data_IF_270063327741
#
_entry.id   IF_270063327741
#
_cell.length_a   1.000
_cell.length_b   1.000
_cell.length_c   1.000
_cell.angle_alpha   90.00
_cell.angle_beta   90.00
_cell.angle_gamma   90.00
#
_symmetry.space_group_name_H-M   'P 1'
#
loop_
_entity.id
_entity.type
_entity.pdbx_description
1 polymer ?
#
# COMPACT_ATOMS: atom_id res chain seq x y z
N UNK A 1 24.01 -23.64 -29.77
CA UNK A 1 24.64 -22.17 -29.56
C UNK A 1 23.40 -22.09 -28.63
N UNK A 2 24.05 -21.72 -27.30
CA UNK A 2 22.61 -21.35 -26.16
C UNK A 2 22.96 -19.56 -26.48
N UNK A 3 21.99 -19.10 -26.94
CA UNK A 3 21.74 -17.18 -26.70
C UNK A 3 21.44 -17.23 -25.49
N UNK A 4 22.63 -16.86 -24.70
CA UNK A 4 22.07 -16.56 -22.98
C UNK A 4 21.74 -15.10 -23.56
N UNK A 5 20.98 -14.73 -23.54
CA UNK A 5 19.97 -13.41 -23.48
C UNK A 5 20.58 -13.00 -21.83
N UNK A 6 21.62 -12.16 -22.32
CA UNK A 6 21.99 -11.59 -20.48
C UNK A 6 21.01 -10.47 -20.41
N UNK A 7 20.05 -10.34 -19.86
CA UNK A 7 19.09 -8.89 -19.62
C UNK A 7 20.17 -7.86 -18.72
N UNK A 8 19.92 -7.02 -19.73
CA UNK A 8 20.72 -5.64 -19.56
C UNK A 8 20.62 -5.15 -18.29
N UNK A 9 21.54 -4.10 -18.03
CA UNK A 9 21.90 -3.54 -16.30
C UNK A 9 20.59 -2.47 -16.40
N UNK A 10 19.22 -2.24 -16.94
CA UNK A 10 17.94 -1.57 -16.85
C UNK A 10 16.89 -3.08 -16.28
N UNK A 11 16.98 -3.94 -16.72
CA UNK A 11 16.45 -5.21 -16.17
C UNK A 11 16.25 -5.07 -14.31
N UNK A 12 17.97 -5.65 -14.67
CA UNK A 12 18.32 -5.56 -13.11
C UNK A 12 17.86 -4.55 -11.95
N UNK A 13 18.28 -3.81 -12.71
CA UNK A 13 17.79 -1.76 -11.73
C UNK A 13 16.12 -1.76 -11.88
N UNK A 14 15.00 -2.68 -12.85
CA UNK A 14 14.07 -2.60 -12.63
C UNK A 14 13.45 -3.74 -11.64
N UNK A 15 13.73 -4.46 -11.63
CA UNK A 15 14.03 -5.33 -10.54
C UNK A 15 14.05 -5.38 -9.39
N UNK A 16 15.31 -4.73 -9.24
CA UNK A 16 15.74 -4.38 -7.85
C UNK A 16 14.95 -3.33 -6.72
N UNK A 17 14.22 -1.97 -8.02
CA UNK A 17 13.49 -1.57 -8.01
C UNK A 17 12.26 -1.92 -7.23
N UNK A 18 11.86 -3.14 -8.21
CA UNK A 18 10.27 -3.83 -7.84
C UNK A 18 10.32 -4.34 -6.25
N UNK A 19 11.81 -5.32 -6.23
CA UNK A 19 12.19 -5.55 -4.91
C UNK A 19 11.89 -4.99 -3.68
N UNK A 20 12.77 -3.92 -3.65
CA UNK A 20 12.05 -2.54 -2.69
C UNK A 20 10.86 -2.13 -2.71
N UNK A 21 10.14 -1.83 -3.71
CA UNK A 21 8.71 -1.31 -3.71
C UNK A 21 7.90 -2.57 -3.11
N UNK A 22 8.25 -4.46 -3.65
CA UNK A 22 7.44 -4.61 -2.44
C UNK A 22 7.83 -5.37 -1.05
N UNK A 23 9.30 -5.10 -0.55
CA UNK A 23 9.82 -5.05 1.15
C UNK A 23 9.18 -3.65 0.98
N UNK A 24 8.84 -1.94 0.58
CA UNK A 24 8.49 -1.29 1.41
C UNK A 24 6.76 -1.56 1.90
N UNK A 25 6.65 -2.10 0.59
CA UNK A 25 4.82 -2.38 0.21
C UNK A 25 4.51 -3.61 1.64
N UNK A 26 5.18 -4.78 1.94
CA UNK A 26 4.88 -5.27 2.50
C UNK A 26 5.12 -4.71 4.85
N UNK A 27 6.09 -3.88 4.40
CA UNK A 27 5.84 -2.87 5.57
C UNK A 27 4.92 -2.05 5.73
N UNK A 28 4.68 -1.53 5.20
CA UNK A 28 3.02 -0.51 4.53
C UNK A 28 2.15 -0.94 5.54
N UNK A 29 1.55 -2.30 4.50
CA UNK A 29 0.22 -2.93 4.76
C UNK A 29 0.27 -3.80 6.18
N UNK A 30 1.31 -4.06 7.08
CA UNK A 30 1.54 -4.35 8.43
C UNK A 30 1.08 -2.95 9.33
N UNK A 31 0.96 -1.81 8.81
CA UNK A 31 0.67 -0.73 9.71
C UNK A 31 -0.95 -0.12 8.68
N UNK A 32 -0.87 -0.18 7.29
CA UNK A 32 -2.42 -0.11 7.20
C UNK A 32 -3.57 -0.14 7.41
N UNK A 33 -3.45 -1.30 7.62
CA UNK A 33 -4.52 -2.76 8.36
C UNK A 33 -4.79 -2.19 9.59
N UNK A 34 -4.23 -1.14 10.40
CA UNK A 34 -4.31 -0.36 11.61
C UNK A 34 -4.98 0.98 11.74
N UNK A 35 -4.42 1.44 10.63
CA UNK A 35 -5.05 3.17 10.11
C UNK A 35 -6.16 3.39 8.83
N UNK A 36 -6.38 2.68 8.23
CA UNK A 36 -6.93 2.12 7.64
C UNK A 36 -8.29 1.67 7.91
N UNK A 37 -9.79 2.10 7.28
CA UNK A 37 -10.97 1.86 7.94
C UNK A 37 -11.59 0.62 7.09
N UNK A 38 -11.50 -0.78 7.96
CA UNK A 38 -11.44 -2.18 7.37
C UNK A 38 -12.57 -2.33 6.82
N UNK A 39 -13.83 -1.25 6.77
CA UNK A 39 -14.93 -1.27 5.88
C UNK A 39 -14.91 -1.05 4.03
N UNK A 40 -13.63 -0.10 4.21
CA UNK A 40 -13.27 0.21 2.83
C UNK A 40 -12.10 -0.06 1.94
N UNK A 41 -11.42 -1.23 1.97
CA UNK A 41 -10.16 -1.96 1.58
C UNK A 41 -11.24 -2.64 0.26
N UNK A 42 -10.19 -2.67 -0.76
CA UNK A 42 -10.76 -3.38 -2.08
C UNK A 42 -10.10 -5.03 -2.00
N UNK A 43 -11.17 -5.33 -2.95
CA UNK A 43 -11.19 -7.43 -2.62
C UNK A 43 -9.65 -7.84 -2.87
N UNK A 44 -9.18 -7.21 -3.66
CA UNK A 44 -7.48 -7.98 -3.64
C UNK A 44 -6.18 -7.20 -3.16
N UNK A 45 -6.95 -6.45 -1.98
CA UNK A 45 -5.72 -5.46 -1.19
C UNK A 45 -4.81 -6.81 -0.10
N UNK A 46 -4.93 -7.22 0.58
CA UNK A 46 -4.77 -8.28 1.49
C UNK A 46 -4.08 -9.32 0.89
N UNK A 47 -3.68 -9.57 -0.46
CA UNK A 47 -3.34 -10.62 -0.80
C UNK A 47 -1.28 -11.09 -0.75
N UNK A 48 -0.98 -11.44 -1.77
CA UNK A 48 0.20 -12.03 -1.42
C UNK A 48 1.49 -11.07 -0.21
N UNK A 49 1.11 -9.67 -0.24
CA UNK A 49 1.58 -8.59 0.55
C UNK A 49 1.88 -8.85 2.29
N UNK A 50 0.27 -9.65 2.87
CA UNK A 50 -0.04 -9.85 3.92
C UNK A 50 0.88 -10.64 4.35
N UNK A 51 0.94 -11.67 3.39
CA UNK A 51 1.50 -12.68 4.39
C UNK A 51 2.97 -12.87 4.24
N UNK A 52 3.58 -11.95 3.06
CA UNK A 52 4.88 -11.39 3.41
C UNK A 52 5.16 -10.64 4.30
N UNK A 53 4.06 -9.35 5.02
CA UNK A 53 4.44 -8.86 5.91
C UNK A 53 4.06 -9.53 7.38
N UNK A 54 3.34 -10.85 7.21
CA UNK A 54 3.47 -11.90 8.70
C UNK A 54 5.17 -12.13 9.02
N UNK A 55 5.45 -12.67 7.53
CA UNK A 55 6.56 -12.84 7.76
C UNK A 55 7.75 -12.21 7.90
N UNK A 56 7.79 -10.87 7.75
CA UNK A 56 8.36 -10.06 8.29
C UNK A 56 8.54 -9.42 9.70
N UNK A 57 6.99 -9.54 10.45
CA UNK A 57 7.16 -9.67 11.59
C UNK A 57 7.77 -10.57 12.70
N UNK A 58 7.51 -12.06 11.84
CA UNK A 58 8.12 -12.77 12.92
C UNK A 58 9.61 -12.96 12.57
N UNK A 59 10.39 -12.70 11.70
CA UNK A 59 11.92 -12.40 11.29
C UNK A 59 12.61 -11.85 11.49
N UNK A 60 11.73 -10.42 11.47
CA UNK A 60 12.19 -8.70 12.38
C UNK A 60 13.08 -9.03 14.07
N UNK A 61 12.56 -9.83 14.87
CA UNK A 61 13.39 -9.43 15.90
C UNK A 61 14.64 -10.50 15.76
N UNK A 62 14.25 -11.52 14.73
CA UNK A 62 15.53 -12.68 14.68
C UNK A 62 16.80 -11.86 14.48
N UNK A 63 16.66 -11.16 13.11
CA UNK A 63 17.25 -10.10 12.13
C UNK A 63 18.38 -9.31 12.78
N UNK A 64 17.30 -8.12 13.68
CA UNK A 64 17.45 -6.99 13.95
C UNK A 64 17.90 -7.08 15.38
N UNK A 65 17.32 -7.68 16.53
CA UNK A 65 17.26 -7.07 17.75
C UNK A 65 16.98 -8.71 18.87
N UNK A 66 18.06 -9.72 18.70
CA UNK A 66 17.68 -11.32 19.09
C UNK A 66 17.63 -10.94 20.63
N UNK A 67 18.28 -9.88 21.07
CA UNK A 67 18.11 -10.24 22.92
C UNK A 67 17.73 -9.49 23.44
N UNK A 68 16.44 -8.87 22.51
CA UNK A 68 15.21 -8.48 23.49
C UNK A 68 14.13 -9.35 23.52
N UNK A 69 13.16 -8.93 24.85
CA UNK A 69 11.81 -10.11 24.59
C UNK A 69 10.93 -9.67 23.40
N UNK A 70 10.94 -10.84 23.02
CA UNK A 70 9.75 -11.07 21.87
C UNK A 70 8.32 -10.82 21.75
N UNK A 71 7.71 -10.63 23.44
CA UNK A 71 6.25 -10.38 23.34
C UNK A 71 5.98 -9.48 22.50
N UNK A 72 5.92 -8.66 23.06
CA UNK A 72 5.63 -7.50 22.25
C UNK A 72 5.20 -7.29 20.39
N UNK A 73 6.23 -8.09 19.85
CA UNK A 73 6.09 -8.47 18.21
C UNK A 73 4.69 -9.71 18.35
N UNK A 74 4.77 -10.68 18.86
CA UNK A 74 3.65 -11.96 19.22
C UNK A 74 2.15 -11.00 19.13
N UNK A 75 2.64 -10.15 20.22
CA UNK A 75 1.51 -9.16 20.50
C UNK A 75 1.00 -8.45 19.28
N UNK A 76 1.87 -7.90 18.43
CA UNK A 76 1.25 -7.04 17.25
C UNK A 76 1.08 -7.83 16.20
N UNK A 77 2.01 -9.20 16.14
CA UNK A 77 1.34 -10.29 15.00
C UNK A 77 -0.09 -10.40 14.79
N UNK A 78 -0.20 -11.32 16.22
CA UNK A 78 -1.79 -11.42 16.50
C UNK A 78 -2.90 -10.27 16.48
N UNK A 79 -2.60 -8.97 16.82
CA UNK A 79 -3.52 -8.37 16.45
C UNK A 79 -3.57 -7.91 15.17
N UNK A 80 -2.24 -7.66 14.24
CA UNK A 80 -2.25 -7.48 12.62
C UNK A 80 -3.00 -9.12 12.01
N UNK A 81 -3.03 -10.12 12.05
CA UNK A 81 -3.59 -11.24 12.41
C UNK A 81 -5.11 -11.31 12.23
N UNK A 82 -5.43 -10.66 13.55
CA UNK A 82 -6.99 -10.25 13.77
C UNK A 82 -7.44 -9.60 12.82
N UNK A 83 -7.28 -8.41 12.80
CA UNK A 83 -7.20 -7.33 11.87
C UNK A 83 -7.56 -7.51 10.25
N UNK A 84 -6.34 -8.69 9.82
CA UNK A 84 -6.66 -8.49 8.68
C UNK A 84 -8.04 -9.81 8.30
N UNK A 85 -8.25 -10.56 9.15
CA UNK A 85 -9.17 -11.21 9.56
C UNK A 85 -10.73 -10.19 9.48
N UNK A 86 -10.65 -9.27 10.19
CA UNK A 86 -11.66 -8.35 9.91
C UNK A 86 -11.87 -7.78 8.76
N UNK A 87 -10.71 -7.70 8.26
CA UNK A 87 -11.15 -6.60 7.32
C UNK A 87 -11.62 -7.54 6.12
N UNK A 88 -11.31 -9.31 5.96
CA UNK A 88 -11.46 -9.95 5.19
C UNK A 88 -13.07 -10.63 5.20
N UNK A 89 -13.39 -10.44 6.47
CA UNK A 89 -14.89 -10.76 6.75
C UNK A 89 -15.89 -9.55 6.51
N UNK A 90 -15.34 -8.33 6.40
CA UNK A 90 -16.25 -7.30 6.16
C UNK A 90 -16.34 -6.62 4.73
N UNK A 91 -15.09 -7.69 3.95
CA UNK A 91 -15.27 -7.30 2.38
C UNK A 91 -15.85 -8.68 1.90
N UNK A 92 -16.16 -9.70 2.15
CA UNK A 92 -16.56 -10.70 2.02
C UNK A 92 -18.10 -10.50 2.14
N UNK A 93 -18.66 -9.95 3.64
CA UNK A 93 -19.52 -9.46 3.86
C UNK A 93 -20.47 -8.29 2.85
N UNK A 94 -19.35 -7.39 2.30
CA UNK A 94 -20.15 -6.08 1.96
C UNK A 94 -20.33 -6.63 0.30
N UNK A 95 -19.41 -8.07 -0.01
CA UNK A 95 -19.72 -8.17 -1.56
C UNK A 95 -21.28 -8.95 -1.49
N UNK A 96 -21.42 -9.86 -0.40
CA UNK A 96 -22.51 -10.48 -0.29
C UNK A 96 -23.78 -9.61 -0.18
N UNK A 97 -23.73 -8.16 0.16
CA UNK A 97 -24.78 -7.13 0.42
C UNK A 97 -24.44 -6.52 -1.29
N UNK A 98 -23.96 -7.02 -2.28
CA UNK A 98 -24.08 -6.01 -3.49
C UNK A 98 -23.83 -4.98 -3.13
N UNK A 99 -22.81 -4.33 -2.36
CA UNK A 99 -22.80 -3.00 -2.19
C UNK A 99 -21.42 -2.04 -3.36
N UNK A 100 -21.90 -1.20 -3.41
CA UNK A 100 -20.50 -0.28 -4.17
C UNK A 100 -19.18 -0.59 -4.09
N UNK A 101 -18.45 -1.63 -4.78
CA UNK A 101 -16.74 -1.87 -5.03
C UNK A 101 -16.04 -0.68 -5.07
N UNK A 102 -15.33 -0.26 -4.02
CA UNK A 102 -14.14 0.35 -4.65
C UNK A 102 -13.22 -0.28 -5.30
N UNK A 103 -11.66 0.32 -6.04
CA UNK A 103 -11.44 -0.39 -7.26
C UNK A 103 -10.75 -1.32 -6.02
N UNK A 104 -10.75 -2.37 -6.94
CA UNK A 104 -9.77 -3.64 -6.63
C UNK A 104 -8.30 -3.48 -5.91
N UNK A 105 -7.89 -2.54 -5.86
CA UNK A 105 -6.15 -2.38 -5.28
C UNK A 105 -6.80 -1.23 -3.93
N UNK A 106 -7.90 -0.40 -4.09
CA UNK A 106 -7.81 0.50 -3.24
C UNK A 106 -7.53 0.36 -1.69
N UNK A 107 -6.35 1.26 -1.16
CA UNK A 107 -6.17 0.73 0.00
C UNK A 107 -6.68 0.97 1.47
N UNK A 108 -8.02 1.70 0.81
CA UNK A 108 -8.81 1.95 2.05
C UNK A 108 -8.99 3.44 2.40
N UNK A 109 -10.35 3.91 2.99
CA UNK A 109 -10.05 5.64 3.48
C UNK A 109 -9.59 5.79 4.93
N UNK A 110 -8.52 6.81 4.94
CA UNK A 110 -7.50 6.73 6.26
C UNK A 110 -8.69 7.04 7.45
N UNK A 111 -8.89 6.52 8.24
CA UNK A 111 -9.92 6.59 9.67
C UNK A 111 -10.03 8.02 10.00
N UNK A 112 -8.45 8.88 9.82
CA UNK A 112 -8.28 10.16 9.79
C UNK A 112 -9.19 11.30 8.96
N UNK A 113 -9.64 10.73 7.47
CA UNK A 113 -10.03 11.73 7.01
C UNK A 113 -11.59 11.54 7.31
N UNK A 114 -12.09 10.43 7.78
CA UNK A 114 -13.72 10.48 8.04
C UNK A 114 -13.44 11.23 9.38
N UNK A 115 -12.86 12.01 10.34
CA UNK A 115 -13.10 12.01 11.76
C UNK A 115 -12.82 13.66 10.91
N UNK A 116 -11.78 14.19 10.02
CA UNK A 116 -11.76 15.33 9.75
C UNK A 116 -11.93 15.56 8.15
N UNK A 117 -13.23 15.68 8.41
CA UNK A 117 -13.69 15.51 6.98
C UNK A 117 -12.91 17.03 5.76
N UNK A 118 -12.11 17.53 6.17
CA UNK A 118 -11.70 18.76 5.84
C UNK A 118 -10.27 18.37 5.35
N UNK A 119 -9.68 17.54 5.42
CA UNK A 119 -8.53 17.29 4.75
C UNK A 119 -8.64 16.26 2.97
N UNK A 120 -7.76 16.68 2.64
CA UNK A 120 -7.00 15.99 1.26
C UNK A 120 -6.80 14.80 1.52
N UNK A 121 -7.40 13.54 1.31
CA UNK A 121 -7.15 11.80 1.93
C UNK A 121 -5.68 11.77 0.84
N UNK A 122 -5.41 12.53 -0.04
CA UNK A 122 -3.75 12.34 -0.83
C UNK A 122 -3.28 12.58 0.45
N UNK A 123 -3.22 13.99 0.90
CA UNK A 123 -2.55 13.92 2.01
C UNK A 123 -1.93 13.75 3.26
N UNK A 124 -3.44 12.99 3.41
CA UNK A 124 -3.63 12.41 4.78
C UNK A 124 -2.65 11.27 4.65
N UNK A 125 -3.20 10.47 3.61
CA UNK A 125 -2.29 9.37 3.55
C UNK A 125 -0.33 9.24 2.88
N UNK A 126 -0.18 10.20 2.12
CA UNK A 126 1.43 10.26 2.27
C UNK A 126 1.84 10.92 3.13
N UNK A 127 1.39 11.78 4.17
CA UNK A 127 2.56 12.61 5.25
C UNK A 127 1.52 12.53 6.72
N UNK A 128 0.50 12.43 6.66
CA UNK A 128 -0.02 12.41 7.90
C UNK A 128 0.10 11.02 9.05
N UNK A 129 -0.09 10.07 8.28
CA UNK A 129 -0.07 8.59 7.83
C UNK A 129 1.42 7.99 9.12
N UNK A 130 2.07 8.48 7.67
CA UNK A 130 3.82 7.92 8.38
C UNK A 130 4.54 8.68 9.31
N UNK A 131 3.87 9.90 8.99
CA UNK A 131 4.52 10.54 10.14
C UNK A 131 3.67 10.08 11.56
N UNK A 132 2.71 10.18 11.62
CA UNK A 132 1.82 9.52 13.02
C UNK A 132 2.79 8.35 13.53
N UNK A 133 2.77 7.34 11.94
CA UNK A 133 3.33 5.85 12.50
C UNK A 133 4.59 6.36 13.22
N UNK A 134 5.71 6.71 12.53
CA UNK A 134 6.78 7.23 13.21
C UNK A 134 7.24 7.63 14.64
N UNK A 135 6.35 8.92 14.64
CA UNK A 135 6.47 9.09 16.15
C UNK A 135 5.99 8.03 17.13
N UNK A 136 4.64 7.28 16.46
CA UNK A 136 4.42 6.02 17.65
C UNK A 136 5.45 5.11 17.78
N UNK A 137 5.96 5.25 16.70
CA UNK A 137 7.38 4.11 16.69
C UNK A 137 8.68 5.03 17.63
N UNK A 138 8.76 6.03 17.37
CA UNK A 138 9.89 6.59 18.32
C UNK A 138 10.00 6.88 20.25
N UNK A 139 8.27 6.78 20.30
CA UNK A 139 7.88 6.64 21.47
C UNK A 139 8.18 5.14 21.73
N UNK A 140 7.23 4.31 21.26
CA UNK A 140 7.81 2.67 21.80
C UNK A 140 9.02 2.17 21.75
N UNK A 141 10.18 2.89 21.27
CA UNK A 141 11.15 2.61 20.69
C UNK A 141 12.12 2.85 22.40
N UNK A 142 11.28 3.53 23.74
CA UNK A 142 11.80 3.53 24.57
C UNK A 142 11.67 2.53 25.59
N UNK A 143 10.36 1.73 25.40
CA UNK A 143 9.74 0.69 25.84
C UNK A 143 10.13 -0.69 25.20
N UNK A 144 10.10 -0.65 24.06
CA UNK A 144 10.68 -2.06 23.20
C UNK A 144 10.77 -1.60 21.74
N UNK A 145 12.35 -2.14 22.07
CA UNK A 145 13.53 -1.24 20.91
C UNK A 145 13.25 -2.50 19.26
N UNK A 146 12.63 -3.96 19.58
CA UNK A 146 12.49 -3.85 18.45
C UNK A 146 10.64 -3.56 17.77
N UNK A 147 9.82 -3.30 18.47
CA UNK A 147 8.88 -3.01 18.16
C UNK A 147 8.68 -1.28 17.21
N UNK A 148 9.03 -0.65 18.06
CA UNK A 148 9.65 0.61 17.87
C UNK A 148 10.80 0.73 16.75
N UNK A 149 11.57 0.18 16.48
CA UNK A 149 12.18 0.16 15.26
C UNK A 149 11.65 -0.39 14.07
N UNK A 150 10.99 -1.80 14.08
CA UNK A 150 9.86 -2.14 13.03
C UNK A 150 9.12 -1.00 12.88
N UNK A 151 8.78 -0.27 13.98
CA UNK A 151 7.27 0.69 13.14
C UNK A 151 8.02 2.50 12.65
N UNK A 152 9.10 2.56 12.93
CA UNK A 152 9.83 3.29 12.38
C UNK A 152 10.45 2.88 10.99
N UNK A 153 10.43 1.77 10.23
CA UNK A 153 10.49 1.05 9.25
C UNK A 153 9.74 0.76 8.46
N UNK A 154 8.42 0.74 8.85
CA UNK A 154 7.06 0.72 7.90
C UNK A 154 6.60 1.86 8.00
N UNK A 155 6.68 3.07 8.68
CA UNK A 155 6.89 4.17 8.07
C UNK A 155 7.55 4.97 6.89
N UNK A 156 8.52 4.11 6.63
CA UNK A 156 9.50 4.22 5.73
C UNK A 156 8.84 3.61 4.23
N UNK A 157 8.55 2.46 4.65
CA UNK A 157 7.74 1.96 3.67
C UNK A 157 6.38 2.46 3.10
N UNK A 158 5.40 2.84 4.12
CA UNK A 158 4.15 3.71 3.86
C UNK A 158 4.66 5.00 2.74
N UNK A 159 5.49 5.68 3.66
CA UNK A 159 5.95 6.88 2.68
C UNK A 159 6.36 6.13 1.04
N UNK A 160 7.21 5.44 0.90
CA UNK A 160 7.56 5.22 -0.72
C UNK A 160 6.17 4.38 -1.24
N UNK A 161 5.65 3.40 -0.50
CA UNK A 161 4.43 3.12 -1.24
C UNK A 161 3.51 3.96 -1.40
N UNK A 162 2.90 4.49 -0.45
CA UNK A 162 1.91 5.87 -0.84
C UNK A 162 2.37 6.56 -1.87
N UNK A 163 3.96 7.97 -2.21
CA UNK A 163 4.46 7.70 -2.96
C UNK A 163 3.98 7.18 -4.36
N UNK A 164 4.76 6.22 -4.37
CA UNK A 164 4.51 4.95 -5.94
C UNK A 164 2.99 5.02 -6.38
N UNK A 165 2.27 4.77 -5.10
CA UNK A 165 0.48 4.53 -5.61
C UNK A 165 0.15 5.57 -6.05
N UNK A 166 0.34 7.31 -5.77
CA UNK A 166 0.16 8.23 -6.28
C UNK A 166 0.38 8.58 -7.36
N UNK A 167 1.46 8.88 -7.80
CA UNK A 167 2.44 8.21 -8.91
C UNK A 167 1.82 7.59 -10.06
N UNK A 168 1.14 6.53 -9.53
CA UNK A 168 0.66 5.22 -10.76
C UNK A 168 -0.64 6.35 -10.84
N UNK A 169 -1.42 6.50 -10.29
CA UNK A 169 -2.84 7.10 -10.14
C UNK A 169 -2.24 8.31 -10.60
N UNK A 170 -1.51 9.54 -11.03
CA UNK A 170 -1.28 10.86 -11.72
C UNK A 170 -1.44 10.66 -13.13
N UNK A 171 0.25 9.72 -13.13
CA UNK A 171 -0.05 9.05 -14.41
C UNK A 171 -1.32 8.28 -15.17
N UNK A 172 -1.96 7.38 -14.42
CA UNK A 172 -3.02 7.00 -15.16
C UNK A 172 -4.08 7.91 -15.47
N UNK A 173 -4.47 9.00 -14.87
CA UNK A 173 -5.27 9.93 -15.14
C UNK A 173 -4.97 10.47 -16.17
N UNK A 174 -3.32 11.12 -16.18
CA UNK A 174 -2.62 11.23 -17.94
C UNK A 174 -3.16 10.92 -18.88
N UNK A 175 -3.13 9.17 -18.65
CA UNK A 175 -2.98 8.76 -19.87
C UNK A 175 -4.45 8.54 -20.28
N UNK A 176 -5.13 8.55 -19.69
CA UNK A 176 -6.90 8.64 -20.27
C UNK A 176 -7.21 10.15 -20.36
N UNK A 177 -7.05 11.25 -19.87
CA UNK A 177 -7.07 12.82 -20.54
C UNK A 177 -6.57 12.12 -21.92
N UNK A 178 -5.23 11.62 -22.19
CA UNK A 178 -4.53 11.92 -23.54
C UNK A 178 -5.45 10.55 -24.84
N UNK A 179 -5.88 9.94 -24.05
CA UNK A 179 -6.44 8.78 -24.79
C UNK A 179 -8.10 9.46 -25.28
N UNK A 180 -8.67 10.45 -24.30
CA UNK A 180 -10.04 10.93 -24.51
C UNK A 180 -9.54 12.25 -25.42
N UNK A 181 -8.69 13.05 -25.47
CA UNK A 181 -8.60 13.71 -26.63
C UNK A 181 -8.00 13.13 -27.88
N UNK A 182 -7.13 11.84 -27.95
CA UNK A 182 -7.41 11.03 -29.09
C UNK A 182 -8.47 10.77 -30.06
N UNK A 183 -9.18 10.01 -28.79
CA UNK A 183 -10.94 9.70 -29.59
C UNK A 183 -11.50 10.64 -29.87
N UNK A 184 -11.80 11.86 -29.25
CA UNK A 184 -11.90 13.00 -29.77
C UNK A 184 -11.53 13.83 -31.29
N UNK A 185 -10.21 13.71 -31.13
CA UNK A 185 -9.67 14.08 -32.52
C UNK A 185 -9.67 13.13 -33.53
N UNK A 186 -9.91 11.78 -33.69
CA UNK A 186 -10.85 10.86 -34.24
C UNK A 186 -12.15 10.95 -34.86
N UNK A 187 -12.96 11.52 -34.01
CA UNK A 187 -14.08 11.42 -33.89
C UNK A 187 -14.05 12.79 -34.47
N UNK A 188 -13.83 13.83 -34.71
CA UNK A 188 -13.32 15.20 -35.40
C UNK A 188 -13.23 15.10 -36.81
N UNK A 189 -12.46 14.14 -37.08
CA UNK A 189 -11.78 13.75 -38.58
C UNK A 189 -12.79 12.84 -39.48
N UNK A 190 -13.78 12.03 -38.40
CA UNK A 190 -14.56 10.80 -38.87
C UNK A 190 -15.94 11.96 -39.69
N UNK A 191 -16.20 13.22 -38.87
CA UNK A 191 -17.10 14.05 -39.39
C UNK A 191 -16.67 14.57 -40.71
N UNK A 192 -15.80 15.58 -40.80
CA UNK A 192 -15.12 16.06 -41.64
C UNK A 192 -15.09 15.26 -42.72
N UNK A 193 -14.64 13.74 -42.79
CA UNK A 193 -14.90 12.80 -44.21
C UNK A 193 -15.86 12.43 -44.15
N UNK A 194 -16.84 12.81 -43.69
CA UNK A 194 -18.76 11.71 -43.68
C UNK A 194 -19.30 13.68 -44.62
N UNK A 195 -18.37 14.91 -44.70
CA UNK A 195 -19.01 15.59 -45.35
C UNK A 195 -19.95 16.86 -44.79
N UNK A 196 -20.30 16.92 -43.33
CA UNK A 196 -21.39 17.11 -42.28
C UNK A 196 -20.28 18.47 -42.35
#
# INVERSE_FOLDING_TARGET
MHDNQSGGPLEGYRRFLGGIAFVARAFAVSVEVFLHRADSFGERYLGLQAGASLLLIFFWPVLCEPHHDPTPMICFAGLFVLSCMLVRVRVFLRRRRGGPQPHTRYSGTPDLVHRFKRLDEVKVKQTVEPFMTFAIGAVILNFSPPLGGYLMIASAGLLISNGLAAEYERRRVSDMHDAYLEQRGVAERFRDMRGE
#
